data_IF_273924385338
#
_entry.id   IF_273924385338
#
_cell.length_a   1.000
_cell.length_b   1.000
_cell.length_c   1.000
_cell.angle_alpha   90.00
_cell.angle_beta   90.00
_cell.angle_gamma   90.00
#
_symmetry.space_group_name_H-M   'P 1'
#
loop_
_entity.id
_entity.type
_entity.pdbx_description
1 polymer ?
#
# COMPACT_ATOMS: atom_id res chain seq x y z
N UNK A 1 30.10 44.33 -27.36
CA UNK A 1 29.15 43.71 -25.82
C UNK A 1 30.67 43.68 -25.45
N UNK A 2 30.95 44.20 -24.30
CA UNK A 2 32.01 43.73 -23.41
C UNK A 2 32.11 42.42 -22.64
N UNK A 3 33.49 41.89 -23.08
CA UNK A 3 34.04 40.60 -22.64
C UNK A 3 33.03 40.15 -21.33
N UNK A 4 32.95 41.13 -20.00
CA UNK A 4 32.37 40.91 -18.78
C UNK A 4 31.05 41.36 -18.97
N UNK A 5 30.45 41.51 -19.59
CA UNK A 5 28.36 41.99 -20.15
C UNK A 5 28.39 39.96 -20.20
N UNK A 6 29.23 39.27 -21.42
CA UNK A 6 28.95 37.83 -21.60
C UNK A 6 29.30 37.14 -20.65
N UNK A 7 30.23 37.30 -19.41
CA UNK A 7 30.18 36.38 -18.49
C UNK A 7 29.09 36.60 -17.38
N UNK A 8 28.72 37.90 -16.99
CA UNK A 8 27.60 37.95 -16.25
C UNK A 8 26.54 37.25 -17.29
N UNK A 9 26.43 37.21 -17.93
CA UNK A 9 25.08 36.71 -18.31
C UNK A 9 25.09 34.81 -18.58
N UNK A 10 26.27 34.18 -18.89
CA UNK A 10 26.82 33.38 -18.35
C UNK A 10 26.53 32.96 -16.87
N UNK A 11 27.20 33.52 -16.03
CA UNK A 11 27.12 33.08 -14.38
C UNK A 11 25.49 32.86 -14.17
N UNK A 12 24.45 34.17 -14.60
CA UNK A 12 23.00 34.61 -14.69
C UNK A 12 22.54 32.91 -15.35
N UNK A 13 23.27 32.46 -16.57
CA UNK A 13 22.04 31.63 -16.99
C UNK A 13 21.98 29.90 -16.04
N UNK A 14 23.23 29.98 -15.84
CA UNK A 14 23.78 28.75 -14.93
C UNK A 14 23.30 28.56 -13.77
N UNK A 15 23.04 30.01 -12.89
CA UNK A 15 22.52 29.91 -11.57
C UNK A 15 20.98 29.83 -11.49
N UNK A 16 20.08 30.33 -12.76
CA UNK A 16 19.04 29.79 -13.13
C UNK A 16 18.32 28.18 -13.20
N UNK A 17 19.51 27.52 -14.56
CA UNK A 17 19.57 26.46 -14.19
C UNK A 17 20.32 25.40 -13.19
N UNK A 18 20.85 25.88 -12.51
CA UNK A 18 20.98 25.04 -11.08
C UNK A 18 20.02 25.08 -10.11
N UNK A 19 19.38 26.42 -10.26
CA UNK A 19 17.75 26.90 -9.18
C UNK A 19 16.75 25.85 -9.76
N UNK A 20 16.86 25.51 -11.20
CA UNK A 20 15.77 25.19 -11.79
C UNK A 20 15.94 23.24 -11.30
N UNK A 21 16.94 22.94 -11.38
CA UNK A 21 17.18 21.81 -11.02
C UNK A 21 16.87 21.28 -9.57
N UNK A 22 17.54 21.86 -8.70
CA UNK A 22 17.34 21.75 -7.72
C UNK A 22 16.10 22.19 -6.72
N UNK A 23 15.00 22.65 -7.69
CA UNK A 23 13.68 22.93 -7.62
C UNK A 23 12.66 21.26 -8.13
N UNK A 24 13.28 21.03 -8.68
CA UNK A 24 12.90 19.20 -9.59
C UNK A 24 13.30 18.38 -8.60
N UNK A 25 14.54 18.47 -8.08
CA UNK A 25 15.19 17.65 -7.45
C UNK A 25 14.14 17.88 -5.93
N UNK A 26 14.05 19.05 -5.44
CA UNK A 26 13.11 18.97 -4.14
C UNK A 26 11.65 18.15 -4.28
N UNK A 27 11.40 18.55 -5.40
CA UNK A 27 9.59 18.22 -5.53
C UNK A 27 9.83 16.83 -5.42
N UNK A 28 10.81 15.69 -6.08
CA UNK A 28 10.79 14.63 -6.43
C UNK A 28 10.76 13.63 -5.15
N UNK A 29 11.94 14.84 -3.81
CA UNK A 29 11.97 14.53 -2.91
C UNK A 29 10.79 14.17 -1.27
N UNK A 30 9.60 14.98 -1.88
CA UNK A 30 8.66 14.96 -1.57
C UNK A 30 8.37 13.58 -0.91
N UNK A 31 8.52 12.56 0.57
CA UNK A 31 7.30 11.58 0.87
C UNK A 31 5.67 11.36 0.63
N UNK A 32 5.64 10.45 -0.64
CA UNK A 32 3.78 11.12 -0.41
C UNK A 32 3.63 9.67 0.86
N UNK A 33 2.59 10.90 2.00
CA UNK A 33 2.41 10.30 2.73
C UNK A 33 0.88 9.17 2.81
N UNK A 34 0.31 9.26 1.33
CA UNK A 34 -0.40 8.79 0.72
C UNK A 34 -0.79 6.92 1.76
N UNK A 35 0.44 6.36 1.74
CA UNK A 35 0.69 4.58 2.50
C UNK A 35 0.20 4.67 3.99
N UNK A 36 0.59 5.97 4.58
CA UNK A 36 0.33 5.64 5.78
C UNK A 36 -1.49 5.88 6.09
N UNK A 37 -2.24 6.56 5.53
CA UNK A 37 -3.68 6.87 5.53
C UNK A 37 -4.19 5.41 4.91
N UNK A 38 -3.98 4.75 4.49
CA UNK A 38 -4.37 3.65 3.35
C UNK A 38 -3.88 2.33 4.35
N UNK A 39 -3.14 2.17 5.24
CA UNK A 39 -2.30 1.27 6.39
C UNK A 39 -3.40 1.27 7.05
N UNK A 40 -3.91 2.54 8.14
CA UNK A 40 -4.30 3.06 8.78
C UNK A 40 -6.17 2.16 8.47
N UNK A 41 -6.65 2.45 7.50
CA UNK A 41 -7.79 2.23 6.93
C UNK A 41 -7.79 0.89 6.50
N UNK A 42 -6.80 -0.08 6.39
CA UNK A 42 -6.78 -1.62 5.83
C UNK A 42 -6.68 -2.27 7.27
N UNK A 43 -6.27 -1.93 8.29
CA UNK A 43 -6.30 -2.12 9.56
C UNK A 43 -7.40 -2.35 9.89
N UNK A 44 -7.98 -1.07 9.76
CA UNK A 44 -9.77 -0.87 10.64
C UNK A 44 -10.57 -1.56 10.04
N UNK A 45 -10.61 -1.90 8.80
CA UNK A 45 -11.52 -2.53 8.01
C UNK A 45 -11.18 -4.29 8.06
N UNK A 46 -9.94 -4.58 8.40
CA UNK A 46 -9.80 -5.53 8.95
C UNK A 46 -10.05 -6.05 10.47
N UNK A 47 -9.77 -5.25 11.42
CA UNK A 47 -10.56 -5.22 12.61
C UNK A 47 -11.96 -5.52 12.54
N UNK A 48 -12.72 -4.46 11.72
CA UNK A 48 -13.75 -5.06 11.85
C UNK A 48 -14.82 -5.72 11.53
N UNK A 49 -13.90 -6.73 10.24
CA UNK A 49 -15.07 -7.22 9.19
C UNK A 49 -13.91 -8.52 9.26
N UNK A 50 -12.72 -8.78 9.69
CA UNK A 50 -12.54 -10.16 9.85
C UNK A 50 -11.75 -10.65 10.48
N UNK A 51 -10.99 -10.16 11.23
CA UNK A 51 -10.63 -10.32 12.62
C UNK A 51 -10.90 -11.57 13.24
N UNK A 52 -12.71 -11.47 13.75
CA UNK A 52 -12.87 -12.45 14.47
C UNK A 52 -12.63 -14.38 13.98
N UNK A 53 -12.59 -14.29 12.57
CA UNK A 53 -12.27 -15.42 12.08
C UNK A 53 -10.77 -15.28 11.66
N UNK A 54 -10.06 -14.03 11.41
CA UNK A 54 -8.75 -14.33 10.89
C UNK A 54 -7.63 -13.47 12.24
N UNK A 55 -8.31 -14.01 13.83
CA UNK A 55 -7.26 -13.42 14.40
C UNK A 55 -6.19 -14.04 13.93
N UNK A 56 -5.00 -12.61 14.24
CA UNK A 56 -3.24 -12.81 14.18
C UNK A 56 -3.03 -13.59 12.86
N UNK A 57 -3.87 -13.34 11.29
CA UNK A 57 -3.55 -14.33 10.21
C UNK A 57 -3.74 -15.63 10.34
N UNK A 58 -4.53 -16.01 11.23
CA UNK A 58 -5.37 -17.46 11.77
C UNK A 58 -6.24 -17.61 10.85
N UNK A 59 -7.25 -18.72 11.16
CA UNK A 59 -8.61 -19.09 10.58
C UNK A 59 -8.86 -19.90 11.67
N UNK A 60 -10.20 -19.71 12.20
CA UNK A 60 -10.59 -20.15 13.52
C UNK A 60 -11.33 -21.75 12.85
N UNK A 61 -11.85 -21.55 11.58
CA UNK A 61 -12.41 -22.50 11.19
C UNK A 61 -11.91 -23.51 10.36
N UNK A 62 -10.94 -22.87 9.59
CA UNK A 62 -10.43 -23.83 8.63
C UNK A 62 -8.66 -23.67 8.78
N UNK A 63 -8.03 -23.96 9.48
CA UNK A 63 -6.54 -23.75 10.16
C UNK A 63 -5.70 -23.66 8.97
N UNK A 64 -5.90 -24.63 7.59
CA UNK A 64 -5.37 -24.52 6.48
C UNK A 64 -5.85 -23.35 5.56
N UNK A 65 -6.67 -22.87 5.76
CA UNK A 65 -6.65 -21.18 4.92
C UNK A 65 -6.52 -20.26 5.64
N UNK A 66 -5.61 -20.26 6.62
CA UNK A 66 -5.10 -19.25 6.84
C UNK A 66 -4.53 -18.14 6.15
N UNK A 67 -4.38 -16.84 6.69
CA UNK A 67 -3.45 -15.23 6.21
C UNK A 67 -2.15 -15.37 6.42
N UNK A 68 -1.39 -16.48 6.77
CA UNK A 68 0.09 -16.64 6.39
C UNK A 68 0.68 -16.69 5.15
N UNK A 69 1.75 -16.22 4.77
CA UNK A 69 2.34 -15.67 3.39
C UNK A 69 1.77 -17.64 2.60
N UNK A 70 2.69 -18.54 3.68
CA UNK A 70 2.84 -20.13 2.87
C UNK A 70 1.25 -20.43 2.53
N UNK A 71 0.02 -20.19 3.26
CA UNK A 71 -1.16 -20.66 3.57
C UNK A 71 -2.10 -20.04 1.99
N UNK A 72 -1.16 -18.59 1.77
CA UNK A 72 -1.86 -17.67 0.89
C UNK A 72 -1.26 -18.08 -0.68
N UNK A 73 0.16 -18.63 -0.79
CA UNK A 73 0.46 -19.40 -1.92
C UNK A 73 0.20 -20.69 -1.86
N UNK A 74 0.31 -21.58 -1.10
CA UNK A 74 -0.50 -22.72 -1.09
C UNK A 74 -1.74 -22.75 -2.05
N UNK A 75 -2.81 -21.84 -1.46
CA UNK A 75 -4.19 -22.10 -2.05
C UNK A 75 -4.07 -21.24 -3.24
N UNK A 76 -3.27 -20.15 -3.87
CA UNK A 76 -3.33 -19.81 -5.27
C UNK A 76 -4.15 -17.98 -5.26
N UNK A 77 -3.94 -17.44 -3.66
CA UNK A 77 -4.53 -16.52 -3.43
C UNK A 77 -2.65 -15.46 -3.02
N UNK A 78 -1.86 -15.56 -3.66
CA UNK A 78 -0.39 -14.75 -3.41
C UNK A 78 -0.53 -13.35 -3.73
N UNK A 79 -1.51 -12.80 -4.57
CA UNK A 79 -1.33 -11.70 -5.26
C UNK A 79 -2.50 -10.96 -4.21
N UNK A 80 -2.35 -9.59 -3.83
CA UNK A 80 -3.46 -8.89 -3.39
C UNK A 80 -4.25 -8.50 -4.04
N UNK A 81 -4.76 -8.32 -5.70
CA UNK A 81 -5.77 -8.43 -6.07
C UNK A 81 -6.57 -9.70 -5.56
N UNK A 82 -6.10 -10.64 -6.13
CA UNK A 82 -6.97 -12.04 -5.40
C UNK A 82 -7.50 -12.27 -4.38
N UNK A 83 -7.07 -11.74 -3.31
CA UNK A 83 -7.26 -10.99 -1.88
C UNK A 83 -8.24 -10.44 -1.93
N UNK A 84 -7.93 -9.79 -2.30
CA UNK A 84 -9.30 -8.06 -2.64
C UNK A 84 -10.60 -8.90 -3.62
N UNK A 85 -10.67 -10.09 -4.36
CA UNK A 85 -11.82 -10.54 -5.31
C UNK A 85 -12.71 -11.22 -3.89
N UNK A 86 -11.26 -12.11 -2.99
CA UNK A 86 -12.43 -12.78 -1.87
C UNK A 86 -12.59 -12.17 -1.08
N UNK A 87 -12.37 -10.65 -0.75
CA UNK A 87 -12.65 -10.16 0.65
C UNK A 87 -13.67 -9.65 -0.14
N UNK A 88 -14.48 -9.25 -1.22
CA UNK A 88 -15.21 -8.85 -1.98
C UNK A 88 -16.46 -9.36 -2.00
N UNK A 89 -16.08 -11.15 -2.88
CA UNK A 89 -17.03 -11.62 -3.14
C UNK A 89 -17.05 -12.95 -2.48
N UNK A 90 -16.71 -13.32 -1.28
CA UNK A 90 -16.49 -14.09 -0.64
C UNK A 90 -15.65 -15.34 -1.27
N UNK A 91 -15.73 -16.38 -0.50
CA UNK A 91 -15.17 -17.83 -0.63
C UNK A 91 -15.59 -19.32 0.17
N UNK A 92 -16.47 -19.97 -0.37
CA UNK A 92 -16.67 -21.40 0.56
C UNK A 92 -18.01 -20.73 1.34
N UNK A 93 -17.51 -20.74 2.53
CA UNK A 93 -18.38 -20.69 3.84
C UNK A 93 -17.84 -18.94 4.31
N UNK A 94 -17.07 -18.23 3.81
CA UNK A 94 -16.57 -16.87 3.79
C UNK A 94 -17.37 -16.40 2.83
N UNK A 95 -17.96 -15.14 3.79
CA UNK A 95 -19.25 -14.15 2.96
C UNK A 95 -18.14 -12.87 2.20
N UNK A 96 -18.82 -12.58 1.05
CA UNK A 96 -18.26 -11.48 0.27
C UNK A 96 -18.91 -9.90 1.75
N UNK A 97 -17.71 -9.12 1.62
CA UNK A 97 -17.91 -7.84 2.35
C UNK A 97 -17.85 -6.74 1.65
N UNK A 98 -18.43 -6.96 0.34
CA UNK A 98 -18.05 -5.65 -0.68
C UNK A 98 -18.93 -4.16 -0.38
N UNK A 99 -20.37 -4.56 -0.06
CA UNK A 99 -20.99 -3.74 0.79
C UNK A 99 -20.37 -2.87 2.04
N UNK A 100 -19.68 -3.32 3.25
CA UNK A 100 -19.00 -3.21 3.72
C UNK A 100 -17.61 -2.45 3.97
N UNK A 101 -17.21 -3.26 2.68
CA UNK A 101 -15.96 -2.38 2.43
C UNK A 101 -15.85 -1.11 1.53
N UNK A 102 -16.74 -0.87 0.99
CA UNK A 102 -17.02 0.44 -0.10
C UNK A 102 -16.17 0.38 -0.92
N UNK A 103 -16.72 1.75 -1.66
CA UNK A 103 -15.40 1.77 -3.11
C UNK A 103 -13.74 1.59 -2.76
N UNK A 104 -12.95 1.25 -3.40
CA UNK A 104 -11.40 0.42 -3.02
C UNK A 104 -10.98 0.19 -1.78
N UNK A 105 -11.81 -0.70 -0.97
CA UNK A 105 -11.80 -0.61 0.39
C UNK A 105 -11.13 -2.05 0.52
N UNK A 106 -11.51 -2.85 -0.49
CA UNK A 106 -11.61 -4.12 -0.78
C UNK A 106 -9.74 -4.45 -1.30
N UNK A 107 -9.26 -3.38 -1.90
CA UNK A 107 -7.79 -3.35 -2.21
C UNK A 107 -7.18 -3.06 -1.10
N UNK A 108 -7.56 -1.92 -0.39
CA UNK A 108 -6.57 -1.55 0.73
C UNK A 108 -6.78 -2.36 1.79
N UNK A 109 -7.82 -2.96 1.96
CA UNK A 109 -7.98 -4.49 2.80
C UNK A 109 -6.63 -5.46 2.44
N UNK A 110 -6.95 -5.78 1.01
CA UNK A 110 -5.90 -6.72 0.66
C UNK A 110 -4.33 -6.24 0.83
N UNK A 111 -3.73 -5.01 0.38
CA UNK A 111 -2.68 -4.56 0.76
C UNK A 111 -2.16 -4.43 2.19
N UNK A 112 -2.89 -4.62 3.33
CA UNK A 112 -2.38 -4.48 4.45
C UNK A 112 -2.63 -5.68 4.93
N UNK A 113 -3.56 -6.38 4.50
CA UNK A 113 -3.43 -8.25 4.66
C UNK A 113 -2.56 -8.80 4.35
N UNK A 114 -1.47 -8.34 2.60
CA UNK A 114 -0.71 -9.05 2.38
C UNK A 114 0.91 -8.41 2.92
N UNK A 115 0.78 -7.09 3.05
CA UNK A 115 2.06 -6.71 4.28
C UNK A 115 2.00 -7.24 5.42
N UNK A 116 1.19 -8.09 5.95
CA UNK A 116 0.82 -8.65 7.12
C UNK A 116 1.37 -10.01 7.21
N UNK A 117 0.83 -9.97 6.40
CA UNK A 117 1.43 -11.53 5.84
C UNK A 117 2.50 -11.84 5.54
N UNK A 118 3.19 -11.03 5.23
CA UNK A 118 4.37 -10.62 4.43
C UNK A 118 5.57 -10.67 6.52
N UNK A 119 5.08 -9.61 7.13
CA UNK A 119 5.39 -9.54 8.36
C UNK A 119 5.23 -10.63 9.25
N UNK A 120 5.16 -11.53 9.28
CA UNK A 120 4.47 -12.98 10.18
C UNK A 120 3.18 -12.82 10.46
N UNK A 121 2.40 -12.02 10.56
CA UNK A 121 1.67 -11.21 11.71
C UNK A 121 2.31 -10.51 13.34
N UNK A 122 3.46 -10.42 13.23
CA UNK A 122 3.84 -9.93 14.42
C UNK A 122 3.46 -8.94 14.38
N UNK A 123 2.34 -8.65 15.43
CA UNK A 123 1.83 -7.05 16.16
C UNK A 123 3.26 -5.98 17.17
N UNK A 124 3.24 -5.12 16.11
CA UNK A 124 4.42 -4.09 16.83
C UNK A 124 3.77 -3.69 18.16
#
# INVERSE_FOLDING_TARGET
MTIKTKIKFLYATCNYFLLSIFCILFFISLPIELNALDADLGKNLFKNHCAGCHINGGNIIRRSKNLKISSLKRNGFDSTEAIAKIAREGIGIMDGYKDQLGENGDQVLADWVWEQAQKAWVQE
#
